data_IF_249298437918
#
_entry.id   IF_249298437918
#
_cell.length_a   1.000
_cell.length_b   1.000
_cell.length_c   1.000
_cell.angle_alpha   90.00
_cell.angle_beta   90.00
_cell.angle_gamma   90.00
#
_symmetry.space_group_name_H-M   'P 1'
#
loop_
_entity.id
_entity.type
_entity.pdbx_description
1 polymer ?
#
# COMPACT_ATOMS: atom_id res chain seq x y z
N UNK A 1 26.03 26.41 15.99
CA UNK A 1 25.50 25.30 15.40
C UNK A 1 23.97 26.19 15.51
N UNK A 2 23.73 25.38 14.10
CA UNK A 2 21.96 25.63 13.97
C UNK A 2 20.96 24.96 14.91
N UNK A 3 20.24 25.87 15.69
CA UNK A 3 19.34 25.52 16.23
C UNK A 3 18.24 25.13 15.96
N UNK A 4 17.70 25.33 14.66
CA UNK A 4 16.58 24.54 14.16
C UNK A 4 16.91 24.51 12.33
N UNK A 5 16.99 23.32 12.21
CA UNK A 5 16.93 22.48 11.32
C UNK A 5 15.88 22.05 10.63
N UNK A 6 14.80 22.29 10.72
CA UNK A 6 13.58 22.15 9.98
C UNK A 6 13.37 22.61 8.25
N UNK A 7 13.75 21.70 7.39
CA UNK A 7 13.62 22.05 5.95
C UNK A 7 11.78 22.13 5.77
N UNK A 8 11.81 23.23 4.41
CA UNK A 8 10.58 23.53 3.87
C UNK A 8 10.06 22.65 3.18
N UNK A 9 11.20 21.33 2.78
CA UNK A 9 10.46 20.07 2.08
C UNK A 9 9.42 19.21 3.40
N UNK A 10 9.68 19.31 4.94
CA UNK A 10 8.90 18.36 5.68
C UNK A 10 7.44 19.38 5.62
N UNK A 11 7.57 20.76 5.47
CA UNK A 11 6.06 21.32 5.64
C UNK A 11 5.30 20.74 4.15
N UNK A 12 5.61 20.81 2.93
CA UNK A 12 5.05 20.19 2.08
C UNK A 12 4.27 18.72 2.54
N UNK A 13 5.35 18.34 2.31
CA UNK A 13 4.82 16.60 3.23
C UNK A 13 3.77 16.64 4.12
N UNK A 14 4.23 17.39 5.07
CA UNK A 14 3.19 17.70 5.92
C UNK A 14 1.77 17.84 6.11
N UNK A 15 1.83 18.75 4.56
CA UNK A 15 0.46 19.73 4.15
C UNK A 15 -0.48 18.71 3.40
N UNK A 16 0.46 17.52 2.33
CA UNK A 16 0.16 16.53 1.77
C UNK A 16 -0.65 15.71 3.05
N UNK A 17 0.44 15.42 3.87
CA UNK A 17 -0.74 14.33 4.73
C UNK A 17 -1.66 14.66 5.23
N UNK A 18 -1.65 15.56 5.92
CA UNK A 18 -2.92 16.60 6.44
C UNK A 18 -4.30 16.69 5.59
N UNK A 19 -4.17 16.66 4.62
CA UNK A 19 -4.71 17.10 3.18
C UNK A 19 -5.70 15.44 2.74
N UNK A 20 -4.73 14.86 2.63
CA UNK A 20 -5.08 13.22 2.70
C UNK A 20 -5.97 12.54 3.59
N UNK A 21 -5.45 12.98 5.25
CA UNK A 21 -6.69 12.77 6.09
C UNK A 21 -7.87 13.19 6.22
N UNK A 22 -7.61 15.10 5.43
CA UNK A 22 -9.21 15.43 5.55
C UNK A 22 -10.00 14.82 4.47
N UNK A 23 -9.41 14.79 3.57
CA UNK A 23 -9.63 14.13 2.20
C UNK A 23 -10.66 12.76 2.09
N UNK A 24 -10.08 12.08 2.52
CA UNK A 24 -10.32 9.98 3.39
C UNK A 24 -10.70 10.26 4.39
N UNK A 25 -10.88 11.09 5.29
CA UNK A 25 -11.27 10.58 6.95
C UNK A 25 -10.77 9.54 7.64
N UNK A 26 -11.29 9.02 8.58
CA UNK A 26 -11.11 7.93 9.44
C UNK A 26 -11.41 6.56 9.23
N UNK A 27 -12.74 6.50 8.10
CA UNK A 27 -13.17 5.40 7.28
C UNK A 27 -12.47 5.25 5.97
N UNK A 28 -12.05 6.39 5.65
CA UNK A 28 -11.53 5.98 3.88
C UNK A 28 -10.11 5.60 4.07
N UNK A 29 -9.48 5.93 5.04
CA UNK A 29 -8.26 5.54 5.66
C UNK A 29 -8.22 3.94 6.28
N UNK A 30 -9.24 3.82 6.59
CA UNK A 30 -9.06 2.31 6.76
C UNK A 30 -9.51 1.42 6.37
N UNK A 31 -10.41 2.18 5.13
CA UNK A 31 -11.23 1.62 4.08
C UNK A 31 -9.40 1.17 2.54
N UNK A 32 -8.98 2.11 2.61
CA UNK A 32 -7.72 1.94 2.29
C UNK A 32 -6.66 1.19 2.91
N UNK A 33 -6.54 1.08 3.97
CA UNK A 33 -5.16 0.34 4.67
C UNK A 33 -6.25 -1.25 4.47
N UNK A 34 -7.19 -1.38 5.07
CA UNK A 34 -7.68 -2.64 4.92
C UNK A 34 -7.72 -3.40 3.11
N UNK A 35 -7.74 -2.77 2.45
CA UNK A 35 -7.87 -3.10 1.00
C UNK A 35 -6.10 -3.15 0.40
N UNK A 36 -5.09 -2.66 0.50
CA UNK A 36 -3.34 -2.90 0.68
C UNK A 36 -3.30 -4.19 1.58
N UNK A 37 -3.77 -4.44 2.95
CA UNK A 37 -3.35 -5.67 3.72
C UNK A 37 -4.29 -6.85 2.81
N UNK A 38 -5.14 -6.84 2.30
CA UNK A 38 -6.09 -7.68 1.70
C UNK A 38 -5.92 -8.61 0.56
N UNK A 39 -4.86 -7.54 -0.68
CA UNK A 39 -4.22 -7.67 -1.40
C UNK A 39 -2.89 -8.52 -1.12
N UNK A 40 -2.48 -7.81 -0.34
CA UNK A 40 -1.10 -8.62 0.38
C UNK A 40 -1.36 -10.09 0.79
N UNK A 41 -2.23 -10.21 1.24
CA UNK A 41 -2.81 -11.74 1.95
C UNK A 41 -2.71 -12.59 0.88
N UNK A 42 -3.35 -11.69 -0.88
CA UNK A 42 -3.78 -12.58 -1.24
C UNK A 42 -2.27 -13.30 -1.87
N UNK A 43 -1.65 -12.12 -2.59
CA UNK A 43 -0.53 -12.28 -2.98
C UNK A 43 0.32 -13.05 -2.02
N UNK A 44 0.40 -13.64 -1.35
CA UNK A 44 1.28 -14.65 0.03
C UNK A 44 0.53 -15.51 -0.33
N UNK A 45 -0.53 -15.49 -0.31
CA UNK A 45 -1.74 -17.09 -0.47
C UNK A 45 -1.18 -17.77 -1.84
N UNK A 46 -1.27 -17.23 -3.41
CA UNK A 46 -1.31 -17.40 -4.09
C UNK A 46 0.29 -17.87 -4.22
N UNK A 47 1.50 -16.74 -3.62
CA UNK A 47 3.06 -17.34 -4.14
C UNK A 47 3.28 -18.13 -3.11
N UNK A 48 2.96 -18.40 -1.87
CA UNK A 48 3.45 -19.86 -1.17
C UNK A 48 2.38 -20.99 -2.13
N UNK A 49 1.24 -20.89 -2.66
CA UNK A 49 0.68 -22.35 -3.20
C UNK A 49 1.17 -22.71 -4.27
N UNK A 50 1.97 -21.54 -4.87
CA UNK A 50 3.31 -21.96 -5.99
C UNK A 50 4.58 -23.08 -5.75
N UNK A 51 4.48 -22.84 -4.08
CA UNK A 51 6.03 -23.36 -3.30
C UNK A 51 6.66 -22.27 -2.75
N UNK A 52 6.91 -21.54 -2.89
CA UNK A 52 7.85 -20.07 -2.28
C UNK A 52 7.99 -20.14 -0.39
N UNK A 53 8.71 -20.19 -0.25
CA UNK A 53 9.10 -19.69 0.97
C UNK A 53 8.92 -18.77 1.55
N UNK A 54 7.70 -17.98 2.59
CA UNK A 54 7.85 -16.30 3.05
C UNK A 54 8.12 -16.40 3.82
N UNK A 55 9.50 -15.09 4.42
CA UNK A 55 10.31 -14.77 5.15
C UNK A 55 9.69 -14.39 6.36
N UNK A 56 8.67 -13.87 6.43
CA UNK A 56 8.12 -12.51 7.34
C UNK A 56 7.06 -13.87 8.21
N UNK A 57 7.22 -13.33 9.24
CA UNK A 57 6.22 -14.48 10.19
C UNK A 57 4.65 -13.29 10.03
N UNK A 58 5.00 -12.46 9.93
CA UNK A 58 4.04 -11.14 10.01
C UNK A 58 4.34 -9.91 9.33
N UNK A 59 3.08 -9.66 8.58
CA UNK A 59 3.21 -8.58 7.66
C UNK A 59 1.91 -7.71 7.13
N UNK A 60 2.33 -6.24 6.99
CA UNK A 60 0.60 -5.50 6.74
C UNK A 60 0.81 -5.30 4.91
N UNK A 61 1.79 -4.79 4.44
CA UNK A 61 1.75 -4.89 2.82
C UNK A 61 3.02 -5.12 2.24
N UNK A 62 4.11 -5.71 3.03
CA UNK A 62 5.71 -5.91 2.36
C UNK A 62 5.34 -7.27 3.03
N UNK A 63 5.90 -7.95 1.33
CA UNK A 63 6.30 -9.40 1.64
C UNK A 63 7.66 -9.96 1.58
N UNK A 64 8.32 -11.09 1.68
CA UNK A 64 9.67 -11.28 1.33
C UNK A 64 9.83 -12.86 1.18
N UNK A 65 10.22 -12.81 0.05
CA UNK A 65 10.36 -14.71 -0.15
C UNK A 65 11.72 -15.03 -0.56
N UNK A 66 12.35 -16.72 0.15
CA UNK A 66 13.19 -16.69 -0.48
C UNK A 66 13.00 -17.43 -2.17
N UNK A 67 14.18 -17.28 -2.65
CA UNK A 67 14.49 -17.78 -3.89
C UNK A 67 15.59 -18.40 -4.25
N UNK A 68 16.58 -18.23 -3.47
CA UNK A 68 18.01 -18.82 -3.72
C UNK A 68 18.30 -18.55 -5.38
N UNK A 69 18.82 -19.66 -6.07
CA UNK A 69 18.84 -19.65 -7.53
C UNK A 69 18.01 -19.37 -8.88
N UNK A 70 16.70 -19.44 -8.04
CA UNK A 70 15.51 -18.42 -9.19
C UNK A 70 15.53 -17.02 -9.05
N UNK A 71 16.44 -16.40 -8.03
CA UNK A 71 16.22 -15.19 -7.94
C UNK A 71 16.94 -14.01 -9.75
N UNK A 72 17.50 -14.91 -10.27
CA UNK A 72 18.18 -13.70 -11.07
C UNK A 72 17.17 -14.29 -12.44
N UNK A 73 16.32 -15.47 -12.45
CA UNK A 73 15.68 -15.64 -13.54
C UNK A 73 13.92 -14.69 -12.99
N UNK A 74 13.86 -14.83 -12.07
CA UNK A 74 12.77 -13.99 -11.54
C UNK A 74 12.89 -12.20 -11.94
N UNK A 75 13.74 -12.03 -11.47
CA UNK A 75 14.29 -10.41 -11.66
C UNK A 75 14.44 -10.72 -13.46
N UNK A 76 14.18 -11.01 -14.06
CA UNK A 76 14.61 -11.50 -15.74
C UNK A 76 13.08 -11.19 -15.97
N UNK A 77 12.34 -12.01 -15.45
CA UNK A 77 10.74 -12.16 -16.42
C UNK A 77 10.10 -11.34 -15.37
N UNK A 78 10.36 -10.46 -14.29
CA UNK A 78 9.40 -9.66 -13.64
C UNK A 78 10.07 -8.14 -14.29
N UNK A 79 10.97 -7.73 -14.68
CA UNK A 79 11.29 -6.89 -15.69
C UNK A 79 11.02 -6.92 -17.33
N UNK A 80 10.68 -7.92 -17.36
CA UNK A 80 9.72 -8.52 -18.79
C UNK A 80 8.44 -7.78 -18.61
N UNK A 81 7.97 -7.98 -17.74
CA UNK A 81 6.17 -7.60 -17.46
C UNK A 81 6.22 -6.00 -16.64
N UNK A 82 7.07 -5.70 -16.98
CA UNK A 82 7.34 -4.19 -16.13
C UNK A 82 7.16 -3.93 -14.77
N UNK A 83 7.74 -5.11 -13.85
CA UNK A 83 7.37 -5.17 -12.50
C UNK A 83 9.10 -5.48 -12.21
N UNK A 84 9.05 -4.13 -11.16
CA UNK A 84 10.47 -3.90 -10.38
C UNK A 84 10.10 -3.75 -8.93
N UNK A 85 10.76 -5.01 -8.21
CA UNK A 85 10.77 -6.03 -7.07
C UNK A 85 12.50 -5.23 -6.39
N UNK A 86 12.20 -5.15 -4.55
CA UNK A 86 13.23 -5.81 -3.72
C UNK A 86 14.17 -7.11 -4.18
N UNK A 87 15.32 -6.69 -4.26
CA UNK A 87 16.11 -7.78 -4.78
C UNK A 87 17.36 -7.94 -3.88
N UNK A 88 17.62 -9.07 -2.85
CA UNK A 88 18.75 -8.84 -1.90
C UNK A 88 18.66 -10.29 -1.34
N UNK A 89 20.25 -10.61 -0.95
CA UNK A 89 20.28 -11.73 -0.01
C UNK A 89 19.52 -13.08 -0.10
N UNK A 90 19.27 -13.15 -1.38
CA UNK A 90 18.81 -14.31 -1.94
C UNK A 90 16.98 -14.49 -1.64
N UNK A 91 16.29 -12.99 -1.50
CA UNK A 91 15.38 -13.29 -1.52
C UNK A 91 14.85 -12.23 -2.04
N UNK A 92 12.84 -12.18 -2.57
CA UNK A 92 12.57 -10.90 -3.33
C UNK A 92 11.79 -10.17 -1.92
N UNK A 93 11.74 -8.92 -2.04
CA UNK A 93 10.42 -8.30 -1.29
C UNK A 93 9.93 -7.34 -2.84
N UNK A 94 8.12 -7.77 -1.77
CA UNK A 94 7.12 -7.17 -3.11
C UNK A 94 6.27 -6.30 -1.75
N UNK A 95 6.23 -5.10 -2.28
CA UNK A 95 5.32 -4.37 -0.97
C UNK A 95 4.12 -3.53 -2.25
N UNK A 96 2.97 -3.87 -1.42
CA UNK A 96 1.89 -3.37 -2.20
C UNK A 96 1.08 -2.44 -1.51
N UNK A 97 0.84 -1.01 -2.28
CA UNK A 97 0.17 0.29 -1.93
C UNK A 97 -1.08 0.35 -2.50
N UNK A 98 -1.75 1.36 -2.59
CA UNK A 98 -3.13 2.09 -2.66
C UNK A 98 -3.23 1.70 -4.16
N UNK A 99 -2.27 2.08 -4.84
CA UNK A 99 -2.57 2.05 -6.41
C UNK A 99 -2.29 0.78 -7.19
N UNK A 100 -1.91 -0.50 -6.27
CA UNK A 100 -2.01 -1.63 -6.98
C UNK A 100 -3.05 -2.29 -6.76
N UNK A 101 -3.61 -3.20 -7.49
CA UNK A 101 -5.26 -3.49 -8.04
C UNK A 101 -4.70 -4.81 -8.59
N UNK A 102 -5.94 -5.79 -8.15
CA UNK A 102 -6.22 -7.31 -8.45
C UNK A 102 -5.53 -7.50 -9.36
N UNK A 103 -5.47 -6.85 -11.18
CA UNK A 103 -4.33 -7.64 -12.06
C UNK A 103 -3.26 -7.43 -12.06
N UNK A 104 -2.88 -6.15 -11.25
CA UNK A 104 -1.44 -5.79 -10.68
C UNK A 104 -1.03 -7.68 -10.08
N UNK A 105 -1.74 -7.62 -9.24
CA UNK A 105 -1.58 -9.62 -8.27
C UNK A 105 -1.40 -10.36 -8.89
N UNK A 106 -2.46 -10.40 -10.05
CA UNK A 106 -2.48 -11.64 -11.21
C UNK A 106 -1.15 -11.75 -12.45
N UNK A 107 -0.41 -10.62 -12.34
CA UNK A 107 0.73 -10.10 -13.13
C UNK A 107 2.06 -10.91 -12.17
N UNK A 108 1.82 -10.50 -10.71
CA UNK A 108 2.86 -10.77 -9.90
C UNK A 108 3.00 -12.40 -10.05
N UNK A 109 1.51 -12.85 -9.69
CA UNK A 109 1.64 -14.16 -9.27
C UNK A 109 2.43 -15.17 -10.39
N UNK A 110 1.76 -14.53 -11.92
CA UNK A 110 1.79 -14.96 -13.25
C UNK A 110 3.76 -15.16 -13.77
N UNK A 111 4.19 -14.07 -12.82
CA UNK A 111 5.65 -14.03 -13.33
C UNK A 111 6.67 -15.17 -12.10
N UNK A 112 6.16 -15.45 -10.87
CA UNK A 112 6.16 -16.16 -10.03
C UNK A 112 5.72 -17.95 -10.31
N UNK A 113 4.80 -18.08 -10.97
CA UNK A 113 4.44 -19.48 -11.74
C UNK A 113 5.33 -19.87 -12.66
N UNK A 114 5.57 -19.21 -13.63
CA UNK A 114 6.44 -19.12 -14.82
C UNK A 114 8.22 -19.28 -14.61
N UNK A 115 8.55 -19.27 -13.48
CA UNK A 115 9.92 -19.03 -12.90
C UNK A 115 9.22 -21.26 -12.40
N UNK A 116 8.59 -21.55 -11.71
CA UNK A 116 8.23 -22.53 -11.32
C UNK A 116 8.31 -23.72 -12.23
N UNK A 117 8.32 -22.88 -13.71
CA UNK A 117 7.82 -23.92 -14.70
C UNK A 117 5.87 -24.48 -14.88
N UNK A 118 5.42 -23.92 -14.05
CA UNK A 118 3.74 -23.89 -13.91
C UNK A 118 3.28 -23.00 -14.50
N UNK A 119 2.04 -23.21 -15.04
CA UNK A 119 0.73 -22.49 -15.71
C UNK A 119 0.14 -21.16 -15.05
N UNK A 120 -0.28 -20.34 -15.29
CA UNK A 120 -0.78 -18.88 -14.33
C UNK A 120 -1.75 -19.76 -14.05
N UNK A 121 -3.19 -20.70 -15.02
CA UNK A 121 -3.90 -21.56 -14.30
C UNK A 121 -4.14 -22.37 -13.22
N UNK A 122 -2.78 -22.99 -12.77
CA UNK A 122 -2.70 -23.57 -11.74
C UNK A 122 -2.84 -22.93 -10.38
N UNK A 123 -3.01 -21.61 -10.35
CA UNK A 123 -3.56 -20.80 -9.06
C UNK A 123 -4.44 -20.08 -9.59
N UNK A 124 -5.58 -20.02 -9.06
CA UNK A 124 -6.61 -19.47 -9.29
C UNK A 124 -6.98 -18.76 -8.42
N UNK A 125 -6.38 -16.82 -8.42
CA UNK A 125 -6.80 -16.42 -7.06
C UNK A 125 -8.47 -15.89 -6.50
N UNK A 126 -9.39 -16.06 -7.22
CA UNK A 126 -10.76 -16.48 -6.61
C UNK A 126 -10.96 -17.19 -5.34
N UNK A 127 -10.26 -18.65 -5.76
CA UNK A 127 -10.40 -19.49 -4.40
C UNK A 127 -9.47 -18.92 -3.70
N UNK A 128 -8.75 -18.33 -3.47
CA UNK A 128 -8.39 -17.00 -2.25
C UNK A 128 -9.39 -16.30 -1.67
N UNK A 129 -9.50 -15.58 -2.18
CA UNK A 129 -10.75 -14.34 -2.30
C UNK A 129 -11.57 -14.31 -1.25
N UNK A 130 -12.43 -15.68 -0.92
CA UNK A 130 -12.98 -16.18 -0.07
C UNK A 130 -12.40 -16.61 1.03
N UNK A 131 -11.50 -16.84 0.74
CA UNK A 131 -10.56 -17.24 2.18
C UNK A 131 -9.96 -16.37 3.16
N UNK A 132 -9.87 -15.08 2.83
CA UNK A 132 -9.26 -13.72 3.34
C UNK A 132 -9.73 -13.93 4.45
N UNK A 133 -9.36 -14.11 5.66
CA UNK A 133 -10.21 -14.19 6.85
C UNK A 133 -9.74 -12.68 7.49
N UNK A 134 -9.96 -12.13 8.50
CA UNK A 134 -9.37 -11.27 9.21
C UNK A 134 -7.58 -11.51 9.33
N UNK A 135 -6.54 -10.68 9.18
CA UNK A 135 -5.40 -11.63 9.07
C UNK A 135 -4.70 -10.48 9.89
N UNK A 136 -5.10 -9.76 10.20
CA UNK A 136 -4.10 -8.30 11.55
C UNK A 136 -4.60 -9.06 12.93
N UNK A 137 -3.63 -9.58 13.63
CA UNK A 137 -3.72 -10.41 14.74
C UNK A 137 -4.43 -9.58 15.90
N UNK A 138 -5.18 -10.11 16.63
CA UNK A 138 -6.48 -9.29 17.37
C UNK A 138 -5.42 -7.67 18.67
N UNK A 139 -4.72 -8.26 19.26
CA UNK A 139 -3.59 -7.70 19.93
C UNK A 139 -3.25 -6.22 18.74
N UNK A 140 -3.10 -6.33 17.63
CA UNK A 140 -2.75 -5.03 16.86
C UNK A 140 -4.06 -3.92 16.15
N UNK A 141 -4.58 -4.31 16.18
CA UNK A 141 -6.34 -4.09 15.88
C UNK A 141 -6.54 -2.74 17.15
N UNK A 142 -6.41 -1.95 16.13
CA UNK A 142 -6.62 -0.50 16.90
C UNK A 142 -7.74 -0.44 17.70
N UNK A 143 -8.45 -0.30 18.51
CA UNK A 143 -9.29 -0.34 19.57
C UNK A 143 -10.05 1.73 20.06
N UNK A 144 -9.08 1.98 19.67
CA UNK A 144 -9.64 3.72 20.43
C UNK A 144 -9.75 4.47 18.69
N UNK A 145 -10.72 5.21 18.77
CA UNK A 145 -10.72 6.27 18.18
C UNK A 145 -9.72 7.39 17.70
N UNK A 146 -10.05 7.62 16.47
CA UNK A 146 -8.84 8.50 15.76
C UNK A 146 -9.11 9.43 14.58
N UNK A 147 -8.94 10.56 14.37
CA UNK A 147 -9.27 11.50 13.69
C UNK A 147 -10.79 12.00 14.21
N UNK A 148 -10.83 11.91 15.16
CA UNK A 148 -12.22 12.36 16.07
C UNK A 148 -12.67 14.14 15.51
N UNK A 149 -11.90 14.98 15.01
CA UNK A 149 -11.88 16.59 15.40
C UNK A 149 -12.94 16.62 13.45
N UNK A 150 -13.92 17.47 13.72
CA UNK A 150 -15.04 17.79 12.49
C UNK A 150 -14.11 17.92 11.09
N UNK A 151 -13.29 18.29 11.00
CA UNK A 151 -12.72 19.07 9.70
C UNK A 151 -11.95 16.88 9.18
N UNK A 152 -12.21 16.55 9.96
CA UNK A 152 -11.92 15.19 8.74
C UNK A 152 -12.68 13.82 8.41
N UNK A 153 -13.81 14.54 8.98
CA UNK A 153 -15.32 14.43 8.95
C UNK A 153 -16.69 15.15 7.79
N UNK A 154 -15.64 15.93 7.20
CA UNK A 154 -16.68 17.30 6.60
C UNK A 154 -16.33 17.29 5.45
N UNK A 155 -15.29 17.23 4.36
CA UNK A 155 -14.24 17.57 3.29
C UNK A 155 -14.09 16.11 2.59
N UNK A 156 -15.31 15.34 1.69
CA UNK A 156 -14.94 14.09 1.66
C UNK A 156 -14.95 14.23 -0.07
N UNK A 157 -15.47 15.40 -0.62
CA UNK A 157 -15.33 15.59 -2.14
C UNK A 157 -14.30 16.70 -3.04
N UNK A 158 -14.02 16.34 -4.23
CA UNK A 158 -13.43 17.70 -4.90
C UNK A 158 -13.54 19.30 -4.54
N UNK A 159 -14.94 19.38 -4.22
CA UNK A 159 -15.28 20.90 -4.77
C UNK A 159 -15.63 20.93 -2.67
N UNK A 160 -16.00 20.06 -1.54
CA UNK A 160 -15.60 20.77 -0.61
C UNK A 160 -14.68 20.81 -0.15
N UNK A 161 -13.12 19.85 -0.58
CA UNK A 161 -11.70 19.98 -0.50
C UNK A 161 -11.55 21.04 -1.33
N UNK A 162 -12.05 21.88 -2.40
CA UNK A 162 -11.54 23.23 -3.08
C UNK A 162 -12.12 24.06 -1.82
N UNK A 163 -13.36 24.34 -1.47
CA UNK A 163 -13.72 25.26 -0.29
C UNK A 163 -13.21 25.44 0.95
N UNK A 164 -12.51 24.05 0.86
CA UNK A 164 -11.78 24.02 2.47
C UNK A 164 -10.25 24.69 2.40
N UNK A 165 -9.54 24.56 1.27
CA UNK A 165 -8.15 25.17 0.81
C UNK A 165 -8.42 26.51 0.59
N UNK A 166 -9.38 26.76 0.44
CA UNK A 166 -10.01 28.54 -0.08
C UNK A 166 -10.03 29.30 0.94
N UNK A 167 -11.07 28.50 2.09
CA UNK A 167 -11.15 28.72 3.54
C UNK A 167 -9.74 28.86 4.05
N UNK A 168 -8.94 27.99 4.19
CA UNK A 168 -7.76 28.90 4.59
C UNK A 168 -6.84 29.59 4.49
N UNK A 169 -6.79 29.69 2.64
CA UNK A 169 -5.88 31.02 2.21
C UNK A 169 -6.49 32.28 2.22
N UNK A 170 -8.19 32.09 2.47
CA UNK A 170 -8.74 33.26 2.94
C UNK A 170 -8.04 33.70 4.34
N UNK A 171 -7.22 33.70 5.25
CA UNK A 171 -7.16 33.66 6.68
C UNK A 171 -5.45 34.58 6.72
N UNK A 172 -5.06 34.32 5.26
CA UNK A 172 -3.96 35.06 5.05
C UNK A 172 -4.47 36.58 4.00
N UNK A 173 -3.05 37.55 4.18
CA UNK A 173 -3.12 38.02 3.53
C UNK A 173 -2.79 38.16 2.36
N UNK A 174 -3.67 38.53 0.76
CA UNK A 174 -3.54 38.37 -0.25
C UNK A 174 -3.95 39.55 -0.81
N UNK A 175 -3.44 39.71 -2.58
CA UNK A 175 -3.50 40.54 -3.19
C UNK A 175 -5.63 40.75 -3.65
N UNK A 176 -6.43 39.37 -3.43
CA UNK A 176 -7.19 39.55 -3.87
C UNK A 176 -8.56 39.94 -2.59
N UNK A 177 -7.99 39.80 -1.66
CA UNK A 177 -8.59 40.14 -0.05
C UNK A 177 -8.30 41.13 0.90
N UNK A 178 -7.70 42.07 0.05
CA UNK A 178 -6.88 43.05 1.89
C UNK A 178 -7.86 43.69 2.04
#
# INVERSE_FOLDING_TARGET
KASSNICTAQALLAIMASFYAVYHGPKGIKNIASRIHDLTKLADKAIQALGYEQVNKTYFDTLRFHMGAELSGLKSEALNNELNFFYGDGTVGISIDETTTFEDIKTIVKVFAKIKGKSQDEVDLDDFVNELGTSIPEELVRTSDYLTHPIFNSYHSEHEMLRYIKSLEAKDLSLCHS
#
